data_IF_366621474204
#
_entry.id   IF_366621474204
#
_cell.length_a   1.000
_cell.length_b   1.000
_cell.length_c   1.000
_cell.angle_alpha   90.00
_cell.angle_beta   90.00
_cell.angle_gamma   90.00
#
_symmetry.space_group_name_H-M   'P 1'
#
loop_
_entity.id
_entity.type
_entity.pdbx_description
1 polymer ?
#
# COMPACT_ATOMS: atom_id res chain seq x y z
N UNK A 1 24.90 7.05 29.38
CA UNK A 1 24.73 6.76 28.09
C UNK A 1 23.82 5.82 28.10
N UNK A 2 23.76 4.60 28.43
CA UNK A 2 22.80 3.73 28.61
C UNK A 2 21.33 3.94 28.76
N UNK A 3 20.64 4.64 29.67
CA UNK A 3 19.26 5.00 29.69
C UNK A 3 18.66 5.36 27.94
N UNK A 4 19.61 6.53 27.42
CA UNK A 4 19.37 7.00 26.25
C UNK A 4 18.43 6.29 25.36
N UNK A 5 19.57 4.86 24.86
CA UNK A 5 20.19 4.23 23.62
C UNK A 5 18.78 2.99 24.32
N UNK A 6 18.43 2.57 25.31
CA UNK A 6 17.13 1.71 25.90
C UNK A 6 15.47 2.84 25.39
N UNK A 7 15.40 3.83 25.43
CA UNK A 7 14.40 4.69 25.70
C UNK A 7 14.23 4.79 24.38
N UNK A 8 15.53 4.96 23.19
CA UNK A 8 15.62 5.00 21.66
C UNK A 8 14.95 4.13 20.93
N UNK A 9 15.80 2.57 21.42
CA UNK A 9 15.08 1.74 20.77
C UNK A 9 14.16 1.42 21.19
N UNK A 10 13.39 0.85 22.60
CA UNK A 10 11.92 1.04 22.76
C UNK A 10 10.98 1.96 21.72
N UNK A 11 11.23 3.13 20.77
CA UNK A 11 10.44 4.25 20.54
C UNK A 11 10.70 3.37 19.10
N UNK A 12 11.64 2.86 18.58
CA UNK A 12 12.04 2.31 17.49
C UNK A 12 11.24 0.75 17.43
N UNK A 13 11.21 0.00 17.91
CA UNK A 13 10.48 -1.15 18.41
C UNK A 13 8.99 -0.93 18.41
N UNK A 14 8.22 0.53 19.02
CA UNK A 14 6.89 0.80 18.84
C UNK A 14 6.83 1.00 17.49
N UNK A 15 7.56 1.75 17.30
CA UNK A 15 7.29 2.08 15.30
C UNK A 15 7.34 1.22 14.77
N UNK A 16 8.29 0.37 14.62
CA UNK A 16 8.22 -0.85 13.83
C UNK A 16 6.86 -1.66 13.71
N UNK A 17 6.51 -1.79 15.43
CA UNK A 17 5.05 -2.67 15.63
C UNK A 17 3.98 -2.00 15.20
N UNK A 18 3.72 -0.64 15.07
CA UNK A 18 2.58 0.16 14.44
C UNK A 18 2.64 0.03 12.69
N UNK A 19 3.59 0.08 12.26
CA UNK A 19 4.37 -0.37 10.87
C UNK A 19 3.32 -2.11 10.39
N UNK A 20 3.66 -2.92 11.44
CA UNK A 20 3.66 -4.20 10.80
C UNK A 20 2.36 -4.50 11.15
N UNK A 21 1.68 -3.77 11.62
CA UNK A 21 -0.70 -3.78 12.28
C UNK A 21 -0.70 -3.15 10.86
N UNK A 22 0.04 -1.58 10.25
CA UNK A 22 -0.57 -1.03 9.28
C UNK A 22 -0.31 -2.34 8.31
N UNK A 23 0.45 -2.88 7.92
CA UNK A 23 0.77 -3.73 6.54
C UNK A 23 -0.12 -4.88 6.80
N UNK A 24 -0.38 -5.62 8.03
CA UNK A 24 -1.51 -6.26 8.04
C UNK A 24 -3.00 -5.61 7.81
N UNK A 25 -3.25 -4.42 7.90
CA UNK A 25 -4.39 -3.51 7.74
C UNK A 25 -4.09 -3.57 5.94
N UNK A 26 -3.34 -2.73 5.55
CA UNK A 26 -3.19 -2.76 4.02
C UNK A 26 -3.76 -4.02 3.39
N UNK A 27 -3.06 -4.90 3.67
CA UNK A 27 -3.26 -6.40 2.88
C UNK A 27 -4.60 -6.72 3.00
N UNK A 28 -5.20 -6.53 4.11
CA UNK A 28 -7.02 -6.66 4.22
C UNK A 28 -7.42 -5.63 3.37
N UNK A 29 -7.41 -4.30 3.36
CA UNK A 29 -8.02 -3.29 2.37
C UNK A 29 -7.58 -3.87 1.12
N UNK A 30 -6.76 -4.22 0.58
CA UNK A 30 -6.49 -4.35 -0.84
C UNK A 30 -7.20 -5.91 -1.31
N UNK A 31 -6.98 -6.88 -0.58
CA UNK A 31 -7.89 -7.81 -0.68
C UNK A 31 -9.42 -7.85 -0.63
N UNK A 32 -9.73 -6.97 0.19
CA UNK A 32 -11.44 -6.72 0.51
C UNK A 32 -11.70 -5.70 -0.89
N UNK A 33 -10.85 -4.91 -1.53
CA UNK A 33 -11.05 -3.60 -2.17
C UNK A 33 -11.90 -2.67 -1.77
N UNK A 34 -11.35 -2.56 -0.48
CA UNK A 34 -11.77 -1.19 0.40
C UNK A 34 -10.80 -0.50 0.16
N UNK A 35 -10.91 0.34 -1.10
CA UNK A 35 -9.46 1.28 -1.63
C UNK A 35 -9.72 2.54 -0.75
N UNK A 36 -11.06 3.09 -0.23
CA UNK A 36 -11.25 4.12 1.13
C UNK A 36 -10.28 3.63 1.99
N UNK A 37 -10.24 2.75 2.70
CA UNK A 37 -9.34 2.31 3.56
C UNK A 37 -7.85 2.27 3.38
N UNK A 38 -7.62 1.73 2.25
CA UNK A 38 -6.16 1.43 1.59
C UNK A 38 -5.35 2.72 1.67
N UNK A 39 -6.29 4.30 1.12
CA UNK A 39 -6.06 5.42 1.11
C UNK A 39 -5.33 5.68 2.30
N UNK A 40 -6.10 5.41 3.65
CA UNK A 40 -6.10 6.20 5.34
C UNK A 40 -4.74 5.21 5.45
N UNK A 41 -4.93 3.84 5.00
CA UNK A 41 -3.20 3.23 5.91
C UNK A 41 -2.33 3.70 4.79
N UNK A 42 -2.45 4.31 3.78
CA UNK A 42 -1.08 4.71 3.03
C UNK A 42 -0.48 5.85 4.13
N UNK A 43 -1.48 6.87 4.29
CA UNK A 43 -1.12 7.76 4.55
C UNK A 43 -0.38 7.67 6.10
N UNK A 44 -1.75 6.90 7.06
CA UNK A 44 -0.41 6.57 8.47
C UNK A 44 0.66 6.18 8.23
N UNK A 45 0.80 5.01 7.55
CA UNK A 45 2.06 4.75 6.76
C UNK A 45 3.40 5.72 6.71
N UNK A 46 2.98 6.64 6.14
CA UNK A 46 3.71 7.22 5.49
C UNK A 46 4.08 8.62 6.88
N UNK A 47 3.01 8.87 7.58
CA UNK A 47 3.20 9.70 8.87
C UNK A 47 4.42 8.73 9.42
N UNK A 48 3.87 7.44 9.58
CA UNK A 48 4.83 6.95 10.79
C UNK A 48 6.50 6.56 10.28
N UNK A 49 6.85 6.88 8.81
CA UNK A 49 7.69 6.53 8.37
C UNK A 49 8.71 7.89 8.57
N UNK A 50 7.96 9.23 8.99
CA UNK A 50 8.52 10.63 9.25
C UNK A 50 9.02 10.33 10.26
N UNK A 51 8.60 9.37 11.17
CA UNK A 51 9.25 9.38 12.84
C UNK A 51 10.09 8.74 13.08
N UNK A 52 10.47 7.75 11.91
CA UNK A 52 11.66 6.54 11.84
C UNK A 52 12.70 7.42 11.90
N UNK A 53 13.89 7.16 13.14
CA UNK A 53 14.97 7.63 13.65
C UNK A 53 15.60 6.14 13.74
N UNK A 54 16.19 5.18 12.46
CA UNK A 54 17.06 4.18 12.70
C UNK A 54 18.76 4.22 12.97
N UNK A 55 19.03 4.32 13.79
CA UNK A 55 20.64 4.23 13.92
C UNK A 55 21.27 3.05 13.86
N UNK A 56 22.68 3.22 13.29
CA UNK A 56 22.77 1.70 12.88
C UNK A 56 23.50 1.19 14.24
N UNK A 57 23.21 1.56 15.64
CA UNK A 57 23.71 0.98 17.09
C UNK A 57 22.60 0.27 17.31
N UNK A 58 21.05 0.71 16.50
CA UNK A 58 19.87 -0.40 17.21
C UNK A 58 19.30 -1.19 16.09
N UNK A 59 19.83 -0.96 14.91
CA UNK A 59 19.61 -1.85 13.52
C UNK A 59 19.79 -3.25 13.93
N UNK A 60 20.94 -3.52 14.43
CA UNK A 60 21.41 -5.36 15.21
C UNK A 60 20.17 -5.82 16.26
N UNK A 61 19.14 -4.66 17.20
CA UNK A 61 18.85 -5.23 17.88
C UNK A 61 17.13 -5.33 17.21
N UNK A 62 17.14 -4.65 16.04
CA UNK A 62 16.00 -4.64 15.38
C UNK A 62 15.85 -5.16 14.23
N UNK A 63 16.77 -6.17 14.08
CA UNK A 63 17.19 -6.71 12.28
C UNK A 63 16.00 -7.32 12.13
N UNK A 64 15.52 -8.72 12.74
CA UNK A 64 14.44 -9.43 12.20
C UNK A 64 13.27 -9.04 12.12
N UNK A 65 12.77 -8.43 12.88
CA UNK A 65 11.83 -7.52 13.21
C UNK A 65 11.57 -6.68 12.01
N UNK A 66 12.51 -5.79 11.46
CA UNK A 66 12.74 -5.18 10.22
C UNK A 66 12.97 -5.93 9.02
N UNK A 67 13.46 -6.79 8.99
CA UNK A 67 13.49 -7.40 7.81
C UNK A 67 12.21 -8.64 7.41
N UNK A 68 11.45 -8.52 8.60
CA UNK A 68 10.09 -9.07 8.21
C UNK A 68 9.07 -7.40 7.88
N UNK A 69 9.42 -6.98 8.70
CA UNK A 69 8.59 -5.49 7.66
C UNK A 69 8.62 -5.00 6.22
N UNK A 70 9.95 -5.29 5.69
CA UNK A 70 10.11 -5.28 4.72
C UNK A 70 9.90 -6.09 3.65
N UNK A 71 9.84 -7.52 4.17
CA UNK A 71 8.98 -8.82 3.73
C UNK A 71 7.77 -8.25 3.29
N UNK A 72 6.69 -8.01 4.11
CA UNK A 72 5.37 -7.60 3.89
C UNK A 72 5.13 -6.87 3.21
N UNK A 73 5.98 -5.43 3.36
CA UNK A 73 6.01 -4.40 2.32
C UNK A 73 6.40 -4.60 0.84
N UNK A 74 7.37 -5.45 0.92
CA UNK A 74 7.61 -5.84 -0.61
C UNK A 74 6.05 -7.06 -0.84
N UNK A 75 5.40 -7.85 -0.43
CA UNK A 75 4.64 -8.51 -0.49
C UNK A 75 3.34 -7.74 -0.87
N UNK A 76 2.99 -6.90 0.02
CA UNK A 76 1.63 -5.78 -0.19
C UNK A 76 1.83 -5.01 -1.24
N UNK A 77 3.42 -4.79 -1.53
CA UNK A 77 3.85 -3.66 -2.64
C UNK A 77 2.71 -4.58 -3.75
N UNK A 78 3.58 -5.54 -4.21
CA UNK A 78 3.06 -6.63 -5.37
C UNK A 78 1.64 -6.64 -5.67
N UNK A 79 0.94 -7.29 -4.30
CA UNK A 79 -0.96 -7.22 -4.29
C UNK A 79 -0.99 -5.89 -4.73
N UNK A 80 -1.26 -4.53 -4.72
CA UNK A 80 -1.55 -3.22 -4.66
C UNK A 80 -1.12 -3.38 -6.10
N UNK A 81 -0.08 -3.55 -6.57
CA UNK A 81 0.56 -3.35 -7.89
C UNK A 81 -0.45 -4.44 -9.02
N UNK A 82 -0.64 -5.25 -8.37
CA UNK A 82 -1.74 -6.30 -9.74
C UNK A 82 -2.83 -5.77 -9.14
N UNK A 83 -3.41 -5.33 -8.08
CA UNK A 83 -4.79 -4.85 -8.04
C UNK A 83 -5.37 -3.77 -8.89
N UNK A 84 -3.83 -2.75 -9.23
CA UNK A 84 -4.31 -1.69 -10.15
C UNK A 84 -3.86 -2.23 -11.26
N UNK A 85 -3.20 -3.27 -11.89
CA UNK A 85 -3.25 -3.67 -12.85
C UNK A 85 -4.10 -4.11 -13.49
N UNK A 86 -5.35 -4.94 -12.62
CA UNK A 86 -6.56 -5.34 -12.98
C UNK A 86 -7.70 -4.07 -13.71
N UNK A 87 -7.73 -3.16 -12.50
CA UNK A 87 -8.43 -1.96 -12.29
C UNK A 87 -8.07 -1.05 -13.94
N UNK A 88 -7.28 -1.11 -14.04
CA UNK A 88 -6.15 -0.79 -15.52
C UNK A 88 -6.93 -1.22 -17.00
N UNK A 89 -6.56 -2.50 -16.94
CA UNK A 89 -7.39 -3.23 -17.87
C UNK A 89 -8.68 -3.01 -17.83
N UNK A 90 -9.72 -3.42 -16.88
CA UNK A 90 -11.04 -3.61 -16.76
C UNK A 90 -11.57 -2.09 -17.54
N UNK A 91 -11.01 -0.84 -16.83
CA UNK A 91 -11.11 0.72 -17.75
C UNK A 91 -10.95 0.12 -19.15
N UNK A 92 -10.01 -0.08 -19.21
CA UNK A 92 -9.93 0.06 -20.86
C UNK A 92 -10.29 -0.73 -21.55
N UNK A 93 -10.94 -2.03 -21.32
CA UNK A 93 -11.90 -2.59 -21.93
C UNK A 93 -13.10 -2.08 -21.91
N UNK A 94 -13.99 -1.38 -20.66
CA UNK A 94 -15.30 -0.46 -20.64
C UNK A 94 -15.27 0.84 -21.57
N UNK A 95 -13.83 1.65 -21.70
CA UNK A 95 -13.49 2.53 -22.98
C UNK A 95 -13.47 2.15 -24.48
N UNK A 96 -13.05 0.79 -24.44
CA UNK A 96 -13.35 0.16 -25.74
C UNK A 96 -14.81 -0.05 -26.44
N UNK A 97 -15.51 -0.69 -25.30
CA UNK A 97 -17.28 -1.13 -25.62
C UNK A 97 -17.43 0.22 -25.49
N UNK A 98 -18.15 1.26 -24.74
CA UNK A 98 -18.11 2.33 -25.02
C UNK A 98 -17.58 3.41 -26.37
N UNK A 99 -17.20 3.05 -26.53
CA UNK A 99 -16.67 4.01 -28.00
C UNK A 99 -17.16 3.07 -29.15
N UNK A 100 -17.00 1.58 -29.18
CA UNK A 100 -17.78 0.68 -30.36
C UNK A 100 -19.02 0.86 -30.13
N UNK A 101 -19.73 0.81 -28.55
CA UNK A 101 -21.57 1.43 -28.88
C UNK A 101 -21.33 2.55 -29.36
N UNK A 102 -21.05 3.82 -29.24
CA UNK A 102 -21.28 5.09 -29.59
C UNK A 102 -20.74 5.22 -31.29
N UNK A 103 -19.87 4.56 -32.19
CA UNK A 103 -19.81 4.26 -33.17
C UNK A 103 -20.95 3.49 -33.95
N UNK A 104 -21.40 2.87 -33.42
CA UNK A 104 -22.68 1.36 -33.81
C UNK A 104 -24.09 2.21 -33.20
N UNK A 105 -24.29 3.22 -32.72
CA UNK A 105 -25.52 3.74 -32.52
C UNK A 105 -25.28 5.55 -33.38
N UNK A 106 -24.09 5.57 -33.58
CA UNK A 106 -23.83 7.06 -34.56
C UNK A 106 -24.65 6.77 -36.14
N UNK A 107 -24.46 5.37 -36.66
CA UNK A 107 -24.10 4.54 -37.78
C UNK A 107 -26.10 4.06 -38.01
N UNK A 108 -26.83 4.31 -36.89
CA UNK A 108 -28.14 3.66 -36.91
C UNK A 108 -28.79 4.99 -37.03
N UNK A 109 -28.16 6.05 -36.30
CA UNK A 109 -29.10 7.75 -36.44
C UNK A 109 -29.10 8.14 -37.81
N UNK A 110 -27.72 8.21 -38.44
CA UNK A 110 -27.34 8.53 -40.15
C UNK A 110 -28.23 7.95 -41.19
N UNK A 111 -28.96 6.57 -41.27
CA UNK A 111 -29.86 6.02 -41.72
C UNK A 111 -31.14 6.08 -41.87
N UNK A 112 -31.89 7.15 -41.42
CA UNK A 112 -33.24 7.34 -41.15
C UNK A 112 -33.60 8.10 -42.02
#
# INVERSE_FOLDING_TARGET
>A
MKKKNVAHLAGVMENLRAMNVLLDAERVAVSSGDYDRLVQVADEKTRLMESFQIDGAIVSEVRELLQEILQKSTDNGMMVESALRFWRKAHQQLMHQYMDGTDASSRFAAGG
#
